data_IF_279108337744
#
_entry.id   IF_279108337744
#
_cell.length_a   1.000
_cell.length_b   1.000
_cell.length_c   1.000
_cell.angle_alpha   90.00
_cell.angle_beta   90.00
_cell.angle_gamma   90.00
#
_symmetry.space_group_name_H-M   'P 1'
#
loop_
_entity.id
_entity.type
_entity.pdbx_description
1 polymer ?
#
# COMPACT_ATOMS: atom_id res chain seq x y z
N UNK A 1 5.45 -5.75 -7.15
CA UNK A 1 4.76 -6.90 -7.71
C UNK A 1 3.73 -7.45 -6.73
N UNK A 2 2.50 -6.98 -6.84
CA UNK A 2 1.44 -7.45 -5.96
C UNK A 2 0.56 -6.31 -5.47
N UNK A 3 -0.16 -5.68 -6.38
CA UNK A 3 -1.03 -4.57 -6.05
C UNK A 3 -2.38 -4.70 -6.75
N UNK A 4 -3.17 -5.69 -6.34
CA UNK A 4 -4.48 -5.93 -6.93
C UNK A 4 -5.44 -4.80 -6.58
N UNK A 5 -5.40 -4.35 -5.33
CA UNK A 5 -6.27 -3.27 -4.88
C UNK A 5 -5.54 -2.36 -3.89
N UNK A 6 -4.21 -2.31 -4.02
CA UNK A 6 -3.39 -1.47 -3.16
C UNK A 6 -2.13 -1.02 -3.86
N UNK A 7 -2.28 -0.05 -4.77
CA UNK A 7 -1.14 0.48 -5.52
C UNK A 7 -0.30 1.40 -4.64
N UNK A 8 0.64 2.10 -5.27
CA UNK A 8 1.52 3.01 -4.55
C UNK A 8 0.71 4.02 -3.75
N UNK A 9 -0.50 4.31 -4.21
CA UNK A 9 -1.38 5.26 -3.53
C UNK A 9 -1.96 4.65 -2.26
N UNK A 10 -2.89 3.72 -2.42
CA UNK A 10 -3.52 3.07 -1.28
C UNK A 10 -2.47 2.52 -0.32
N UNK A 11 -1.32 2.16 -0.85
CA UNK A 11 -0.24 1.62 -0.04
C UNK A 11 0.60 2.74 0.59
N UNK A 12 0.68 3.86 -0.12
CA UNK A 12 1.44 5.00 0.38
C UNK A 12 0.56 6.12 0.87
N UNK A 13 -0.65 5.78 1.32
CA UNK A 13 -1.59 6.77 1.81
C UNK A 13 -2.25 6.31 3.10
N UNK A 14 -3.15 5.34 2.98
CA UNK A 14 -3.86 4.80 4.14
C UNK A 14 -3.38 3.38 4.45
N UNK A 15 -2.08 3.22 4.58
CA UNK A 15 -1.49 1.92 4.88
C UNK A 15 -0.72 1.95 6.19
N UNK A 16 -0.37 0.78 6.70
CA UNK A 16 0.37 0.68 7.95
C UNK A 16 1.62 1.56 7.93
N UNK A 17 2.25 1.73 9.08
CA UNK A 17 3.44 2.55 9.20
C UNK A 17 4.71 1.69 9.10
N UNK A 18 4.59 0.55 8.42
CA UNK A 18 5.71 -0.36 8.26
C UNK A 18 5.63 -1.12 6.94
N UNK A 19 4.93 -0.54 5.97
CA UNK A 19 4.76 -1.16 4.67
C UNK A 19 4.22 -2.58 4.81
N UNK A 20 3.28 -2.76 5.74
CA UNK A 20 2.68 -4.07 5.98
C UNK A 20 2.13 -4.66 4.69
#
# INVERSE_FOLDING_TARGET
MGTSSTDSQQAGHRRCSTSN
#
